data_IF_091466910094
#
_entry.id   IF_091466910094
#
_cell.length_a   1.000
_cell.length_b   1.000
_cell.length_c   1.000
_cell.angle_alpha   90.00
_cell.angle_beta   90.00
_cell.angle_gamma   90.00
#
_symmetry.space_group_name_H-M   'P 1'
#
loop_
_entity.id
_entity.type
_entity.pdbx_description
1 polymer ?
#
# COMPACT_ATOMS: atom_id res chain seq x y z
N UNK A 1 -36.37 54.32 24.41
CA UNK A 1 -36.38 55.36 24.46
C UNK A 1 -34.96 55.66 24.76
N UNK A 2 -34.55 57.02 23.70
CA UNK A 2 -33.14 57.64 23.40
C UNK A 2 -32.01 56.68 22.88
N UNK A 3 -31.66 56.79 21.22
CA UNK A 3 -30.90 57.86 20.61
C UNK A 3 -29.36 58.50 20.92
N UNK A 4 -28.55 58.34 20.38
CA UNK A 4 -27.08 58.93 19.55
C UNK A 4 -26.05 58.26 19.16
N UNK A 5 -26.00 58.05 17.53
CA UNK A 5 -26.24 59.19 16.34
C UNK A 5 -25.14 59.82 16.49
N UNK A 6 -23.91 59.61 15.86
CA UNK A 6 -22.89 60.66 14.26
C UNK A 6 -22.36 62.00 14.84
N UNK A 7 -21.09 62.31 14.62
CA UNK A 7 -20.79 61.96 12.88
C UNK A 7 -19.50 61.27 12.87
N UNK A 8 -19.25 60.71 11.33
CA UNK A 8 -18.14 61.11 10.15
C UNK A 8 -17.45 62.22 10.02
N UNK A 9 -15.81 61.66 9.58
CA UNK A 9 -15.20 62.86 8.44
C UNK A 9 -15.09 62.02 7.48
N UNK A 10 -15.49 63.09 6.82
CA UNK A 10 -15.20 62.65 4.60
C UNK A 10 -13.63 63.73 5.05
N UNK A 11 -12.86 62.97 3.91
CA UNK A 11 -12.35 63.72 3.29
C UNK A 11 -12.19 63.65 1.68
N UNK A 12 -12.28 64.49 0.96
CA UNK A 12 -12.46 64.70 -0.31
C UNK A 12 -11.45 65.39 -1.02
N UNK A 13 -10.66 64.41 -1.43
CA UNK A 13 -10.19 65.17 -3.15
C UNK A 13 -8.82 66.28 -3.05
N UNK A 14 -7.85 65.88 -3.58
CA UNK A 14 -7.27 67.09 -5.05
C UNK A 14 -6.38 66.16 -6.09
N UNK A 15 -6.96 66.24 -7.22
CA UNK A 15 -6.46 65.67 -8.72
C UNK A 15 -5.81 66.60 -8.95
N UNK A 16 -4.30 66.88 -9.23
CA UNK A 16 -3.58 67.18 -10.23
C UNK A 16 -3.26 67.08 -12.09
N UNK A 17 -3.97 67.23 -12.93
CA UNK A 17 -4.04 67.31 -14.30
C UNK A 17 -2.31 67.74 -14.35
N UNK A 18 -0.99 67.04 -15.16
CA UNK A 18 -1.08 68.00 -15.96
C UNK A 18 -0.85 66.62 -17.68
N UNK A 19 -1.09 67.82 -18.85
CA UNK A 19 -1.14 67.11 -19.74
C UNK A 19 0.33 66.32 -20.58
N UNK A 20 0.17 65.39 -21.44
CA UNK A 20 0.40 65.12 -22.61
C UNK A 20 1.72 65.86 -22.95
N UNK A 21 3.11 65.27 -23.35
CA UNK A 21 4.01 65.47 -24.15
C UNK A 21 4.60 63.58 -24.42
N UNK A 22 4.39 63.73 -25.83
CA UNK A 22 4.69 62.15 -26.97
C UNK A 22 5.86 62.63 -27.73
N UNK A 23 6.70 61.65 -28.24
CA UNK A 23 7.75 61.47 -29.19
C UNK A 23 8.69 60.84 -28.73
N UNK A 24 8.55 58.98 -29.01
CA UNK A 24 9.10 58.13 -30.20
C UNK A 24 10.74 58.43 -30.14
N UNK A 25 11.18 57.14 -30.34
CA UNK A 25 11.64 56.21 -30.53
C UNK A 25 12.66 55.03 -29.81
N UNK A 26 12.67 53.98 -29.62
CA UNK A 26 13.19 52.25 -29.63
C UNK A 26 14.44 52.18 -29.38
N UNK A 27 14.27 51.02 -28.24
CA UNK A 27 15.37 50.31 -28.31
C UNK A 27 14.65 49.28 -27.13
N UNK A 28 13.88 48.40 -27.54
CA UNK A 28 14.72 46.79 -26.75
C UNK A 28 13.50 46.23 -25.72
N UNK A 29 12.83 45.10 -26.35
CA UNK A 29 12.37 44.27 -25.20
C UNK A 29 12.75 44.02 -23.59
N UNK A 30 11.56 44.16 -22.84
CA UNK A 30 11.14 42.74 -22.16
C UNK A 30 10.01 43.05 -21.13
N UNK A 31 8.88 41.95 -21.97
CA UNK A 31 7.85 41.68 -20.91
C UNK A 31 8.42 40.59 -20.08
N UNK A 32 8.58 40.89 -19.14
CA UNK A 32 9.07 39.82 -17.97
C UNK A 32 8.22 39.22 -17.29
N UNK A 33 8.31 37.84 -17.51
CA UNK A 33 7.04 36.90 -17.08
C UNK A 33 7.49 36.36 -15.56
N UNK A 34 6.27 37.09 -14.99
CA UNK A 34 5.96 36.64 -13.47
C UNK A 34 5.61 35.05 -13.65
N UNK A 35 6.11 34.45 -13.94
CA UNK A 35 6.04 32.85 -13.53
C UNK A 35 6.74 32.77 -12.30
N UNK A 36 6.36 32.14 -11.64
CA UNK A 36 6.29 32.37 -9.98
C UNK A 36 7.05 30.44 -10.48
N UNK A 37 8.05 30.76 -10.48
CA UNK A 37 9.37 29.38 -10.52
C UNK A 37 9.75 29.47 -8.77
N UNK A 38 8.73 28.75 -7.61
CA UNK A 38 9.37 28.40 -6.51
C UNK A 38 10.42 27.54 -6.96
N UNK A 39 11.55 27.52 -6.76
CA UNK A 39 13.00 26.53 -6.65
C UNK A 39 12.50 25.77 -5.73
N UNK A 40 11.69 24.48 -6.20
CA UNK A 40 11.68 23.45 -5.02
C UNK A 40 12.91 22.84 -4.62
N UNK A 41 13.02 23.00 -3.54
CA UNK A 41 14.32 22.36 -3.43
C UNK A 41 13.98 20.75 -3.34
N UNK A 42 15.40 20.18 -4.07
CA UNK A 42 15.10 19.08 -4.20
C UNK A 42 15.29 18.15 -2.87
N UNK A 43 15.65 18.72 -1.84
CA UNK A 43 15.39 17.91 -0.31
C UNK A 43 14.23 18.06 0.28
N UNK A 44 13.21 18.82 -0.77
CA UNK A 44 12.07 18.46 0.09
C UNK A 44 11.19 17.35 -0.46
N UNK A 45 11.53 16.74 -1.82
CA UNK A 45 11.20 15.34 -2.72
C UNK A 45 11.37 14.38 -1.95
N UNK A 46 10.66 13.31 -1.26
CA UNK A 46 10.77 12.64 -0.71
C UNK A 46 10.55 11.11 -1.49
N UNK A 47 11.31 10.56 -1.54
CA UNK A 47 11.25 9.35 -2.72
C UNK A 47 12.04 8.16 -2.09
N UNK A 48 12.58 7.23 -2.86
CA UNK A 48 13.09 5.88 -2.35
C UNK A 48 14.66 6.41 -1.75
N UNK A 49 15.45 5.94 -0.91
CA UNK A 49 16.33 6.25 -0.37
C UNK A 49 16.14 7.84 0.34
N UNK A 50 15.25 8.27 0.32
CA UNK A 50 15.02 9.88 1.33
C UNK A 50 14.56 8.50 2.82
N UNK A 51 15.79 9.54 3.56
CA UNK A 51 15.63 9.23 5.01
C UNK A 51 15.42 10.63 6.08
N UNK A 52 15.20 10.70 7.40
CA UNK A 52 14.86 11.18 8.39
C UNK A 52 13.58 11.51 8.62
N UNK A 53 13.25 12.72 9.41
CA UNK A 53 12.26 13.26 10.36
C UNK A 53 10.86 13.30 9.07
N UNK A 54 10.72 13.60 8.47
CA UNK A 54 10.37 14.27 7.20
C UNK A 54 9.35 12.98 6.32
N UNK A 55 10.18 11.63 6.39
CA UNK A 55 10.14 10.08 5.88
C UNK A 55 9.17 9.69 7.34
N UNK A 56 9.41 9.70 8.64
CA UNK A 56 8.90 9.20 9.75
C UNK A 56 7.20 9.89 9.50
N UNK A 57 7.32 11.02 9.64
CA UNK A 57 6.01 12.06 9.26
C UNK A 57 5.09 11.55 8.24
N UNK A 58 5.33 11.37 7.32
CA UNK A 58 5.12 10.85 6.15
C UNK A 58 4.58 9.45 6.13
N UNK A 59 5.13 8.49 6.67
CA UNK A 59 4.72 7.32 7.25
C UNK A 59 3.75 7.06 8.63
N UNK A 60 3.52 7.71 9.23
CA UNK A 60 2.64 8.08 10.29
C UNK A 60 1.93 8.72 9.33
N UNK A 61 1.51 9.33 8.71
CA UNK A 61 0.33 10.06 8.09
C UNK A 61 -0.35 8.82 6.98
N UNK A 62 0.47 8.33 6.19
CA UNK A 62 0.26 7.29 5.56
C UNK A 62 -1.11 5.96 6.54
N UNK A 63 0.31 5.76 7.43
CA UNK A 63 -0.46 4.72 8.33
C UNK A 63 -1.75 5.25 8.92
N UNK A 64 -1.76 6.66 9.38
CA UNK A 64 -2.58 7.66 9.62
C UNK A 64 -4.04 6.97 8.80
N UNK A 65 -4.40 7.31 7.36
CA UNK A 65 -4.75 7.17 6.19
C UNK A 65 -5.17 5.62 5.92
N UNK A 66 -4.47 4.70 6.71
CA UNK A 66 -4.49 3.59 6.32
C UNK A 66 -4.25 2.63 5.13
N UNK A 67 -2.68 3.48 4.71
CA UNK A 67 -1.96 3.20 3.38
C UNK A 67 -1.14 2.40 3.79
N UNK A 68 -0.32 2.35 5.07
CA UNK A 68 0.95 1.76 5.58
C UNK A 68 0.74 1.22 6.96
N UNK A 69 0.98 -0.19 6.66
CA UNK A 69 0.56 -1.53 7.86
C UNK A 69 2.35 -1.95 8.55
N UNK A 70 3.42 -1.14 7.92
CA UNK A 70 4.68 -1.49 8.79
C UNK A 70 4.85 -0.55 9.69
N UNK A 71 6.22 -0.91 10.41
CA UNK A 71 6.88 -0.20 11.22
C UNK A 71 7.69 1.11 10.53
N UNK A 72 6.77 1.57 11.37
CA UNK A 72 7.69 3.51 10.93
C UNK A 72 9.11 3.43 11.26
N UNK A 73 9.87 3.40 10.09
CA UNK A 73 11.66 3.70 10.33
C UNK A 73 12.38 4.90 9.93
N UNK A 74 11.44 5.86 9.41
CA UNK A 74 12.49 6.79 9.10
C UNK A 74 12.85 6.85 7.95
N UNK A 75 12.47 5.57 7.03
CA UNK A 75 13.34 4.88 5.76
C UNK A 75 12.25 5.02 4.79
N UNK A 76 12.54 5.54 3.59
CA UNK A 76 11.84 5.90 2.13
C UNK A 76 12.01 4.30 1.40
N UNK A 77 11.77 3.05 2.11
CA UNK A 77 11.68 2.08 1.11
C UNK A 77 10.39 1.60 0.12
N UNK A 78 10.57 0.64 -0.45
CA UNK A 78 9.48 -0.33 -1.22
C UNK A 78 7.84 -0.05 -1.09
N UNK A 79 8.25 -0.33 0.66
CA UNK A 79 6.99 -0.48 1.53
C UNK A 79 6.21 1.07 1.83
N UNK A 80 7.30 2.33 1.62
CA UNK A 80 6.59 3.72 1.62
C UNK A 80 6.70 3.88 0.50
N UNK A 81 7.14 3.25 -0.19
CA UNK A 81 6.77 3.60 -2.26
C UNK A 81 5.08 2.94 -2.43
N UNK A 82 5.61 2.07 -2.01
CA UNK A 82 3.84 1.01 -2.36
C UNK A 82 2.72 1.90 -1.88
N UNK A 83 2.71 2.33 -0.56
CA UNK A 83 1.62 3.04 -0.01
C UNK A 83 1.49 4.42 -0.84
N UNK A 84 3.08 5.33 -0.76
CA UNK A 84 2.54 6.94 -1.39
C UNK A 84 1.58 6.09 -2.73
N UNK A 85 2.05 5.53 -3.66
CA UNK A 85 1.50 4.51 -4.74
C UNK A 85 0.41 4.41 -4.68
N UNK A 86 -0.41 3.70 -3.79
CA UNK A 86 -1.78 3.47 -3.30
C UNK A 86 -2.68 4.69 -3.36
N UNK A 87 -2.26 5.27 -2.43
CA UNK A 87 -2.45 6.54 -2.28
C UNK A 87 -2.71 7.68 -3.15
N UNK A 88 -1.83 7.94 -3.87
CA UNK A 88 -1.55 8.40 -5.50
C UNK A 88 -2.75 8.16 -6.27
N UNK A 89 -2.95 7.04 -6.41
CA UNK A 89 -3.64 6.37 -6.94
C UNK A 89 -5.14 6.77 -6.98
N UNK A 90 -5.35 6.45 -5.54
CA UNK A 90 -7.24 6.89 -4.68
C UNK A 90 -7.16 8.10 -4.77
N UNK A 91 -6.55 9.61 -4.64
CA UNK A 91 -6.58 10.38 -4.47
C UNK A 91 -6.59 11.21 -6.16
N UNK A 92 -6.18 10.09 -7.22
CA UNK A 92 -6.18 10.79 -8.56
C UNK A 92 -5.35 11.90 -8.54
N UNK A 93 -3.80 11.36 -8.34
CA UNK A 93 -2.57 12.17 -8.23
C UNK A 93 -1.67 11.76 -9.59
N UNK A 94 -0.65 12.38 -9.59
CA UNK A 94 0.47 11.19 -10.81
C UNK A 94 1.01 10.24 -9.24
N UNK A 95 0.85 8.90 -10.22
CA UNK A 95 1.58 7.96 -9.72
C UNK A 95 2.87 7.41 -9.94
N UNK A 96 3.90 8.14 -9.26
CA UNK A 96 5.18 7.98 -9.64
C UNK A 96 5.86 7.63 -8.29
N UNK A 97 5.36 7.20 -7.21
CA UNK A 97 5.80 6.86 -5.74
C UNK A 97 6.28 7.96 -5.40
N UNK A 98 6.61 9.03 -5.90
CA UNK A 98 6.92 10.58 -4.60
C UNK A 98 6.79 10.93 -4.36
N UNK A 99 6.76 12.12 -3.26
CA UNK A 99 6.07 12.65 -2.34
C UNK A 99 6.48 14.13 -2.89
N UNK A 100 6.52 14.90 -3.77
CA UNK A 100 6.34 16.10 -4.46
C UNK A 100 5.12 17.42 -3.66
N UNK A 101 5.71 18.29 -3.82
CA UNK A 101 4.35 19.33 -3.37
C UNK A 101 3.00 19.33 -3.31
N UNK A 102 2.64 18.43 -4.76
CA UNK A 102 0.99 18.43 -4.77
C UNK A 102 0.31 17.17 -3.57
N UNK A 103 1.29 15.80 -3.65
CA UNK A 103 1.25 14.92 -3.23
C UNK A 103 1.01 15.31 -1.84
N UNK A 104 2.21 15.71 -1.44
CA UNK A 104 1.57 16.73 0.41
C UNK A 104 1.03 17.39 0.46
N UNK A 105 0.66 18.33 -0.04
CA UNK A 105 -0.73 19.15 -0.38
C UNK A 105 -2.01 18.27 0.05
N UNK A 106 -2.00 17.46 -0.98
CA UNK A 106 -3.00 16.39 -0.56
C UNK A 106 -2.96 15.22 0.80
N UNK A 107 -2.15 15.29 1.04
CA UNK A 107 -2.18 13.96 1.86
C UNK A 107 -1.88 14.57 3.61
N UNK A 108 -1.84 15.97 3.35
CA UNK A 108 -1.85 16.54 4.69
C UNK A 108 -3.13 17.42 5.16
N UNK A 109 -4.27 17.67 3.75
CA UNK A 109 -5.19 18.18 3.92
C UNK A 109 -6.64 17.35 4.87
N UNK A 110 -7.77 17.86 4.92
CA UNK A 110 -8.94 17.50 5.54
C UNK A 110 -9.39 16.46 4.32
N UNK A 111 -9.53 16.57 3.19
CA UNK A 111 -9.54 15.78 1.65
C UNK A 111 -9.12 14.97 1.08
N UNK A 112 -7.94 14.17 1.82
CA UNK A 112 -7.35 13.04 1.84
C UNK A 112 -8.16 11.61 2.33
N UNK A 113 -8.08 11.14 1.03
CA UNK A 113 -9.20 9.90 0.94
C UNK A 113 -8.16 8.90 2.19
N UNK A 114 -9.01 7.88 2.97
CA UNK A 114 -8.42 6.94 4.05
C UNK A 114 -9.23 5.87 3.64
N UNK A 115 -7.77 4.78 2.96
CA UNK A 115 -7.54 3.50 2.59
C UNK A 115 -8.26 2.65 3.60
N UNK A 116 -9.73 1.57 3.48
CA UNK A 116 -10.01 0.96 4.34
C UNK A 116 -10.63 -0.55 3.62
N UNK A 117 -9.33 -1.54 4.39
CA UNK A 117 -9.87 -2.73 3.26
C UNK A 117 -11.28 -3.64 4.17
N UNK A 118 -12.25 -4.15 3.87
CA UNK A 118 -13.14 -4.90 5.02
C UNK A 118 -12.76 -6.14 4.57
N UNK A 119 -12.68 -6.48 5.22
CA UNK A 119 -12.96 -8.27 5.21
C UNK A 119 -14.08 -8.82 4.88
N UNK A 120 -14.30 -9.16 3.95
CA UNK A 120 -15.53 -9.87 2.99
C UNK A 120 -15.75 -11.21 3.68
N UNK A 121 -16.47 -11.54 4.72
CA UNK A 121 -17.06 -12.76 5.08
C UNK A 121 -16.93 -13.85 4.08
N UNK A 122 -16.32 -14.66 4.35
CA UNK A 122 -16.56 -16.50 2.90
C UNK A 122 -18.18 -16.38 2.59
N UNK A 123 -19.16 -16.08 3.53
CA UNK A 123 -20.57 -16.26 3.15
C UNK A 123 -20.68 -15.28 2.09
N UNK A 124 -20.49 -14.19 1.89
CA UNK A 124 -20.59 -13.36 0.59
C UNK A 124 -19.95 -13.23 -0.53
N UNK A 125 -19.16 -14.08 -0.48
CA UNK A 125 -18.56 -14.43 -1.74
C UNK A 125 -18.33 -16.05 -2.32
N UNK A 126 -18.63 -17.12 -1.44
CA UNK A 126 -18.95 -17.87 -1.89
C UNK A 126 -20.65 -18.15 -2.10
N UNK A 127 -21.39 -18.52 -3.48
CA UNK A 127 -22.53 -19.11 -3.68
C UNK A 127 -22.93 -20.11 -2.68
N UNK A 128 -23.83 -20.47 -2.06
CA UNK A 128 -24.87 -21.26 -0.91
C UNK A 128 -24.96 -21.76 -2.13
N UNK A 129 -23.96 -23.40 -2.12
CA UNK A 129 -24.17 -24.23 -3.25
C UNK A 129 -24.99 -25.22 -2.79
N UNK A 130 -26.36 -25.64 -3.15
CA UNK A 130 -27.15 -26.78 -2.72
C UNK A 130 -26.12 -28.12 -2.52
N UNK A 131 -25.46 -27.87 -1.00
CA UNK A 131 -24.60 -28.88 -0.51
C UNK A 131 -23.78 -28.45 0.23
N UNK A 132 -23.27 -27.06 0.23
CA UNK A 132 -21.81 -27.04 0.65
C UNK A 132 -21.41 -25.34 0.66
N UNK A 133 -20.32 -25.60 1.67
CA UNK A 133 -19.24 -24.03 1.04
C UNK A 133 -18.46 -24.48 0.09
N UNK A 134 -18.48 -23.58 -0.85
CA UNK A 134 -17.24 -23.60 -1.77
C UNK A 134 -15.78 -23.64 -1.50
N UNK A 135 -14.98 -24.19 -1.67
CA UNK A 135 -13.66 -24.68 -1.26
C UNK A 135 -12.42 -23.17 -2.12
N UNK A 136 -13.47 -23.00 -3.25
CA UNK A 136 -12.22 -21.53 -3.32
C UNK A 136 -11.91 -20.53 -2.62
N UNK A 137 -11.26 -19.32 -2.72
CA UNK A 137 -10.75 -18.02 -2.30
C UNK A 137 -11.32 -16.95 -2.92
N UNK A 138 -11.29 -15.82 -2.42
CA UNK A 138 -11.57 -14.82 -3.06
C UNK A 138 -10.14 -14.03 -3.95
N UNK A 139 -9.95 -13.38 -4.78
CA UNK A 139 -8.92 -13.31 -5.44
C UNK A 139 -8.66 -11.74 -5.03
N UNK A 140 -7.36 -11.55 -4.45
CA UNK A 140 -7.01 -10.06 -3.99
C UNK A 140 -5.73 -9.90 -4.64
N UNK A 141 -5.96 -8.59 -4.92
CA UNK A 141 -4.43 -7.62 -4.88
C UNK A 141 -3.98 -7.68 -3.86
N UNK A 142 -2.64 -8.11 -4.13
CA UNK A 142 -1.50 -8.14 -2.70
C UNK A 142 -1.16 -6.59 -2.10
N UNK A 143 -0.88 -5.52 -3.22
CA UNK A 143 -0.73 -4.35 -2.95
C UNK A 143 -1.53 -3.46 -2.43
N UNK A 144 -2.52 -3.55 -2.93
CA UNK A 144 -4.15 -2.82 -2.38
C UNK A 144 -4.87 -3.44 -1.38
N UNK A 145 -5.04 -4.77 -1.64
CA UNK A 145 -5.71 -5.72 -0.12
C UNK A 145 -5.16 -6.21 0.46
N UNK A 146 -4.47 -7.62 -0.43
CA UNK A 146 -3.66 -8.66 0.67
C UNK A 146 -2.84 -8.09 1.68
N UNK A 147 -1.99 -7.51 1.43
CA UNK A 147 -1.40 -7.33 2.45
C UNK A 147 -1.47 -6.67 3.87
N UNK A 148 -3.13 -5.69 3.58
CA UNK A 148 -4.02 -5.19 4.63
C UNK A 148 -5.15 -6.47 5.18
N UNK A 149 -5.45 -6.94 4.23
CA UNK A 149 -6.01 -8.65 4.95
C UNK A 149 -5.34 -10.08 5.70
N UNK A 150 -3.80 -9.44 5.49
CA UNK A 150 -3.27 -10.59 6.07
C UNK A 150 -1.60 -9.93 6.58
N UNK A 151 -1.90 -9.24 7.93
CA UNK A 151 -1.15 -8.50 8.34
C UNK A 151 0.12 -8.74 9.04
N UNK A 152 1.52 -8.03 8.98
CA UNK A 152 2.47 -8.76 9.66
C UNK A 152 2.10 -8.95 10.72
N UNK A 153 2.31 -10.79 11.49
CA UNK A 153 2.26 -11.32 12.74
C UNK A 153 0.77 -11.75 13.01
N UNK A 154 0.15 -11.55 11.80
CA UNK A 154 -0.95 -12.19 11.86
C UNK A 154 -1.07 -13.66 11.56
N UNK A 155 -1.84 -14.37 12.46
CA UNK A 155 -1.75 -16.07 11.89
C UNK A 155 -2.93 -16.66 10.81
N UNK A 156 -2.49 -17.08 10.20
CA UNK A 156 -3.63 -17.65 9.51
C UNK A 156 -3.77 -18.96 9.42
N UNK A 157 -5.02 -19.98 9.29
CA UNK A 157 -4.91 -21.27 8.80
C UNK A 157 -4.66 -21.50 7.01
N UNK A 158 -4.33 -22.07 5.95
CA UNK A 158 -3.57 -22.19 5.61
C UNK A 158 -4.43 -23.84 4.65
N UNK A 159 -4.57 -23.88 4.04
CA UNK A 159 -5.51 -25.22 3.53
C UNK A 159 -4.75 -25.52 2.14
N UNK A 160 -3.84 -26.67 2.00
CA UNK A 160 -3.79 -27.01 0.59
C UNK A 160 -4.48 -27.62 -0.38
N UNK A 161 -5.11 -27.04 -1.29
CA UNK A 161 -6.28 -27.80 -2.14
C UNK A 161 -6.22 -29.10 -2.87
N UNK A 162 -4.97 -29.40 -2.71
CA UNK A 162 -4.67 -30.67 -4.20
C UNK A 162 -5.11 -31.96 -2.56
N UNK A 163 -4.49 -31.72 -1.76
CA UNK A 163 -5.04 -32.82 -0.19
C UNK A 163 -5.72 -32.63 0.62
N UNK A 164 -6.45 -31.00 0.81
CA UNK A 164 -7.57 -30.49 1.62
C UNK A 164 -6.38 -30.64 3.03
N UNK A 165 -5.98 -30.93 3.52
CA UNK A 165 -4.77 -30.53 4.70
C UNK A 165 -4.61 -29.12 5.09
N UNK A 166 -4.51 -28.94 6.09
CA UNK A 166 -4.41 -27.50 6.79
C UNK A 166 -3.27 -27.48 8.05
N UNK A 167 -3.26 -26.55 7.93
CA UNK A 167 -1.39 -25.74 8.63
C UNK A 167 -1.76 -24.44 8.90
N UNK A 168 -1.60 -23.85 9.98
CA UNK A 168 -1.20 -22.50 10.85
C UNK A 168 -0.21 -21.90 10.52
N UNK A 169 0.07 -20.55 9.59
CA UNK A 169 1.18 -20.33 9.35
C UNK A 169 1.30 -18.90 10.07
N UNK A 170 2.05 -18.03 10.54
CA UNK A 170 2.05 -16.67 11.03
C UNK A 170 2.72 -15.78 9.54
N UNK A 171 2.40 -14.30 9.48
CA UNK A 171 3.47 -13.63 8.60
C UNK A 171 4.16 -13.06 9.38
N UNK A 172 5.20 -13.06 9.11
CA UNK A 172 6.68 -13.10 9.42
C UNK A 172 7.33 -11.59 8.88
N UNK A 173 6.88 -11.78 7.36
CA UNK A 173 7.86 -10.65 7.01
C UNK A 173 7.08 -10.06 5.23
N UNK A 174 7.34 -9.79 4.52
CA UNK A 174 7.10 -10.00 2.90
C UNK A 174 6.74 -8.53 2.56
N UNK A 175 7.61 -7.41 2.00
CA UNK A 175 6.94 -6.23 1.14
C UNK A 175 6.23 -6.67 -0.07
N UNK A 176 6.26 -7.55 -1.03
CA UNK A 176 5.86 -8.19 -1.94
C UNK A 176 5.33 -9.19 -2.22
N UNK A 177 4.89 -9.99 -1.10
CA UNK A 177 4.01 -11.15 -1.05
C UNK A 177 4.26 -11.45 0.78
N UNK A 178 3.55 -12.51 1.10
CA UNK A 178 3.99 -12.64 2.78
C UNK A 178 4.85 -14.03 2.82
N UNK A 179 5.74 -13.50 3.55
CA UNK A 179 7.02 -14.23 4.35
C UNK A 179 6.76 -15.70 5.32
N UNK A 180 6.42 -16.21 5.60
CA UNK A 180 5.68 -16.52 6.60
C UNK A 180 6.12 -18.10 6.82
N UNK A 181 5.84 -18.40 8.28
CA UNK A 181 5.81 -19.35 9.31
C UNK A 181 5.29 -20.12 9.93
N UNK A 182 5.98 -21.60 10.05
CA UNK A 182 4.87 -22.70 10.52
C UNK A 182 4.61 -22.02 12.25
N UNK A 183 3.37 -22.06 12.83
CA UNK A 183 3.30 -22.05 14.31
C UNK A 183 3.79 -22.49 14.76
N UNK A 184 3.94 -23.99 14.36
CA UNK A 184 4.20 -24.90 15.65
C UNK A 184 5.18 -26.20 14.51
N UNK A 185 5.69 -26.97 15.26
CA UNK A 185 6.37 -28.01 14.51
C UNK A 185 5.50 -29.16 13.99
N UNK A 186 4.48 -29.27 14.62
CA UNK A 186 2.99 -30.24 14.23
C UNK A 186 2.67 -29.30 12.53
N UNK A 187 2.61 -28.52 12.49
CA UNK A 187 2.37 -27.03 11.39
C UNK A 187 3.40 -27.77 10.47
N UNK A 188 4.31 -27.35 10.57
CA UNK A 188 5.82 -27.85 9.65
C UNK A 188 5.69 -29.33 9.20
N UNK A 189 5.31 -30.37 10.21
CA UNK A 189 5.49 -31.59 9.96
C UNK A 189 4.60 -32.09 8.72
N UNK A 190 3.19 -31.11 9.09
CA UNK A 190 2.24 -31.11 7.97
C UNK A 190 2.19 -30.31 6.66
N UNK A 191 3.31 -29.43 6.78
CA UNK A 191 3.52 -28.75 5.54
C UNK A 191 4.55 -30.24 4.99
N UNK A 192 5.78 -30.50 5.37
CA UNK A 192 6.83 -31.17 4.60
C UNK A 192 5.48 -32.68 4.15
N UNK A 193 4.50 -32.94 4.80
CA UNK A 193 4.54 -34.56 4.86
C UNK A 193 3.37 -34.20 2.86
N UNK A 194 2.52 -33.14 3.00
CA UNK A 194 2.29 -32.37 1.46
C UNK A 194 3.20 -32.35 0.21
N UNK A 195 4.38 -31.96 0.84
CA UNK A 195 5.05 -31.79 -0.41
C UNK A 195 6.01 -32.70 -0.79
N UNK A 196 6.08 -34.16 -0.06
CA UNK A 196 6.79 -35.06 0.53
C UNK A 196 8.07 -34.95 0.91
N UNK A 197 8.40 -33.67 1.49
CA UNK A 197 9.85 -33.22 2.13
C UNK A 197 9.60 -31.95 1.22
N UNK A 198 10.74 -30.79 1.67
CA UNK A 198 11.03 -29.26 1.41
C UNK A 198 10.90 -29.46 0.00
N UNK A 199 10.20 -28.73 -0.82
CA UNK A 199 9.91 -28.11 -2.54
C UNK A 199 9.52 -27.01 -2.81
N UNK A 200 10.07 -26.62 -3.74
CA UNK A 200 9.71 -25.52 -4.65
C UNK A 200 8.24 -25.13 -5.14
N UNK A 201 8.21 -27.17 -5.41
CA UNK A 201 6.52 -27.00 -6.27
C UNK A 201 5.34 -26.01 -5.69
N UNK A 202 4.93 -25.65 -6.72
CA UNK A 202 3.49 -24.43 -6.25
C UNK A 202 2.70 -25.37 -6.45
N UNK A 203 1.75 -24.94 -5.14
CA UNK A 203 0.59 -25.44 -5.31
C UNK A 203 -0.71 -24.62 -4.64
N UNK A 204 -2.04 -24.81 -5.20
CA UNK A 204 -3.02 -23.54 -4.68
C UNK A 204 -3.26 -23.66 -3.31
N UNK A 205 -3.56 -22.84 -2.34
CA UNK A 205 -3.80 -22.83 -1.31
C UNK A 205 -5.16 -21.79 -0.83
N UNK A 206 -5.62 -21.98 -0.03
CA UNK A 206 -6.63 -20.99 0.49
C UNK A 206 -5.93 -20.21 2.03
N UNK A 207 -5.63 -19.00 2.25
CA UNK A 207 -5.49 -18.83 3.37
C UNK A 207 -6.77 -18.27 4.14
N UNK A 208 -7.16 -18.66 4.88
CA UNK A 208 -8.27 -18.17 5.83
C UNK A 208 -7.78 -17.17 7.21
N UNK A 209 -8.23 -15.72 7.13
CA UNK A 209 -7.60 -14.93 8.21
C UNK A 209 -9.08 -14.43 8.08
N UNK A 210 -9.37 -13.60 9.66
CA UNK A 210 -10.31 -13.00 9.48
C UNK A 210 -11.74 -13.32 9.21
N UNK A 211 -12.50 -14.21 9.49
CA UNK A 211 -13.00 -14.71 8.04
C UNK A 211 -13.11 -14.77 6.98
N UNK A 212 -12.34 -14.30 6.01
CA UNK A 212 -11.69 -13.97 4.70
C UNK A 212 -10.97 -15.61 4.22
N UNK A 213 -11.76 -16.31 3.34
CA UNK A 213 -10.90 -17.05 2.01
C UNK A 213 -10.00 -16.46 1.09
N UNK A 214 -8.61 -16.11 0.99
CA UNK A 214 -8.25 -15.99 0.08
C UNK A 214 -7.76 -17.03 -0.44
N UNK A 215 -7.60 -16.68 -1.56
CA UNK A 215 -6.91 -17.83 -3.06
C UNK A 215 -5.85 -16.94 -3.22
N UNK A 216 -4.47 -17.94 -3.02
CA UNK A 216 -3.17 -17.74 -2.83
C UNK A 216 -2.47 -18.86 -3.45
N UNK A 217 -0.81 -18.75 -3.82
CA UNK A 217 -0.15 -19.98 -3.82
C UNK A 217 1.08 -20.26 -3.09
N UNK A 218 1.24 -21.61 -2.42
CA UNK A 218 2.71 -21.49 -1.46
C UNK A 218 3.05 -22.40 -2.20
N UNK A 219 4.67 -22.68 -1.66
CA UNK A 219 5.34 -23.69 -1.83
C UNK A 219 5.84 -24.24 -0.63
N UNK A 220 6.32 -25.18 -0.06
CA UNK A 220 7.12 -25.78 0.65
C UNK A 220 8.40 -25.62 1.25
N UNK A 221 9.22 -25.36 0.20
CA UNK A 221 10.57 -24.91 0.95
C UNK A 221 11.15 -23.82 1.50
N UNK A 222 12.04 -24.50 2.88
CA UNK A 222 11.81 -23.19 4.17
C UNK A 222 13.12 -22.14 3.21
N UNK A 223 13.45 -21.08 2.84
CA UNK A 223 14.37 -20.01 2.57
C UNK A 223 15.04 -18.51 3.86
N UNK A 224 16.04 -18.29 3.62
CA UNK A 224 16.33 -17.51 4.45
C UNK A 224 16.10 -16.70 5.64
N UNK A 225 15.51 -16.50 6.21
CA UNK A 225 15.48 -16.01 7.63
C UNK A 225 14.69 -16.74 8.58
N UNK A 226 14.58 -17.24 10.00
CA UNK A 226 14.06 -17.86 10.43
C UNK A 226 13.65 -17.05 11.77
N UNK A 227 12.64 -16.60 11.81
CA UNK A 227 12.14 -15.70 12.90
C UNK A 227 10.57 -16.21 14.17
N UNK A 228 10.23 -17.77 13.88
CA UNK A 228 9.40 -18.53 14.76
C UNK A 228 10.34 -19.32 15.54
N UNK A 229 10.65 -19.64 16.56
CA UNK A 229 11.92 -20.00 17.23
C UNK A 229 10.96 -21.51 17.33
N UNK A 230 11.59 -22.82 17.31
CA UNK A 230 11.10 -24.32 17.61
C UNK A 230 9.64 -24.72 16.61
N UNK A 231 9.28 -24.13 15.75
CA UNK A 231 8.61 -24.64 14.62
C UNK A 231 9.00 -25.64 14.12
N UNK A 232 9.95 -26.61 13.81
CA UNK A 232 10.55 -27.42 12.94
C UNK A 232 10.66 -26.85 11.56
N UNK A 233 10.84 -25.89 10.95
CA UNK A 233 11.19 -25.30 9.62
C UNK A 233 12.08 -24.50 9.90
N UNK A 234 13.29 -24.29 9.31
CA UNK A 234 14.59 -23.32 9.46
C UNK A 234 14.25 -22.20 8.24
N UNK A 235 14.12 -21.08 8.11
CA UNK A 235 13.48 -20.16 7.54
C UNK A 235 11.80 -20.28 7.14
N UNK A 236 11.30 -19.46 6.17
CA UNK A 236 9.77 -19.05 6.20
C UNK A 236 10.31 -19.67 4.77
N UNK A 237 8.66 -19.88 4.34
CA UNK A 237 8.01 -19.81 2.85
C UNK A 237 7.30 -18.81 2.01
N UNK A 238 7.42 -18.89 1.09
CA UNK A 238 6.54 -17.61 0.35
C UNK A 238 5.02 -18.26 0.12
N UNK A 239 4.38 -17.25 0.49
CA UNK A 239 2.52 -17.33 -0.02
C UNK A 239 2.40 -16.00 -0.66
N UNK A 240 2.03 -16.48 -1.66
CA UNK A 240 1.90 -15.75 -2.91
C UNK A 240 0.49 -15.53 -3.38
N UNK A 241 0.20 -14.09 -3.61
CA UNK A 241 -1.43 -13.47 -3.32
C UNK A 241 -1.53 -12.92 -5.15
N UNK A 242 -2.39 -13.04 -5.65
CA UNK A 242 -2.73 -12.06 -6.74
C UNK A 242 -1.81 -10.66 -7.30
N UNK A 243 -1.18 -10.64 -8.29
CA UNK A 243 -0.32 -9.60 -8.67
C UNK A 243 1.07 -9.62 -7.55
N UNK A 244 1.16 -10.40 -6.73
CA UNK A 244 2.63 -10.37 -5.77
C UNK A 244 3.56 -10.83 -6.55
N UNK A 245 4.40 -10.37 -6.25
CA UNK A 245 5.90 -10.67 -6.36
C UNK A 245 7.13 -11.31 -5.57
N UNK A 246 7.98 -11.84 -6.74
CA UNK A 246 9.37 -12.23 -5.87
C UNK A 246 9.61 -11.52 -5.49
N UNK A 247 10.80 -11.94 -4.21
CA UNK A 247 12.06 -10.93 -3.88
C UNK A 247 12.88 -10.79 -4.42
N UNK A 248 13.51 -12.14 -5.03
CA UNK A 248 14.85 -11.87 -6.03
C UNK A 248 14.56 -10.24 -7.50
N UNK A 249 13.66 -10.88 -7.79
CA UNK A 249 13.49 -10.11 -9.34
C UNK A 249 11.90 -8.57 -9.59
N UNK A 250 11.63 -8.26 -7.97
CA UNK A 250 10.55 -8.08 -7.81
C UNK A 250 9.60 -8.32 -9.43
N UNK A 251 9.59 -9.37 -9.96
CA UNK A 251 8.09 -9.74 -10.82
C UNK A 251 7.06 -10.90 -10.00
N UNK A 252 6.16 -10.89 -11.47
CA UNK A 252 5.27 -11.78 -10.77
C UNK A 252 5.97 -12.89 -11.14
N UNK A 253 5.80 -14.03 -10.45
CA UNK A 253 5.84 -15.44 -10.86
C UNK A 253 5.06 -15.98 -11.77
N UNK A 254 4.84 -16.82 -12.94
CA UNK A 254 3.94 -16.92 -13.91
C UNK A 254 3.20 -18.47 -12.99
N UNK A 255 4.19 -19.25 -12.47
CA UNK A 255 3.49 -20.22 -11.81
C UNK A 255 2.57 -20.27 -10.43
N UNK A 256 3.37 -19.06 -9.68
CA UNK A 256 2.04 -18.70 -8.49
C UNK A 256 0.96 -18.20 -8.97
N UNK A 257 0.77 -17.50 -9.71
CA UNK A 257 -0.05 -16.85 -10.46
C UNK A 257 -1.17 -17.43 -11.36
N UNK A 258 -0.81 -18.32 -11.66
CA UNK A 258 -1.92 -20.04 -12.11
C UNK A 258 -2.39 -20.31 -11.05
N UNK A 259 -1.48 -21.00 -10.04
CA UNK A 259 -2.46 -21.32 -8.81
C UNK A 259 -3.04 -20.74 -7.57
N UNK A 260 -2.92 -19.23 -7.64
CA UNK A 260 -4.03 -18.12 -7.42
C UNK A 260 -5.07 -18.17 -7.99
N UNK A 261 -5.16 -18.32 -9.43
CA UNK A 261 -5.94 -18.58 -10.32
C UNK A 261 -7.01 -19.89 -9.74
N UNK A 262 -6.46 -20.68 -10.04
CA UNK A 262 -6.67 -22.31 -9.32
C UNK A 262 -7.30 -22.15 -8.38
N UNK A 263 -6.92 -21.16 -7.25
CA UNK A 263 -7.14 -21.45 -5.82
C UNK A 263 -8.85 -20.25 -5.87
N UNK A 264 -8.99 -19.61 -6.64
CA UNK A 264 -9.98 -18.55 -6.96
C UNK A 264 -11.06 -19.34 -7.96
N UNK A 265 -10.97 -20.71 -8.61
CA UNK A 265 -11.87 -20.97 -9.51
C UNK A 265 -11.78 -20.88 -10.92
N UNK A 266 -11.04 -20.08 -11.39
CA UNK A 266 -10.51 -19.07 -12.55
C UNK A 266 -9.99 -20.50 -13.42
#
# INVERSE_FOLDING_TARGET
MFKKLFPFIVILILISLLPYGYILADTGSDAGDFANNEDIDPSDILKIKSQGQEVVNLQMRLRDLGYFNYKVTGYYGEATRNAVVLFQEENGLAVDGTVGPETKRVLYSSSAKRHTVMPTRASEFLPASRGGASSMGVMVDWFSQGQYLFPRGEVAKVTDLYTGRSFRMKRTGGTYHADSEPVTSEDADTIKSIWGGWSWERRPVIVEVSGVRIAASMHGMPHAFDRVPNNGMNGHVCIHFYKSRTHIRNKEDADHQAMVRIAAGK
#
